data_IF_945381981264
#
_entry.id   IF_945381981264
#
_cell.length_a   1.000
_cell.length_b   1.000
_cell.length_c   1.000
_cell.angle_alpha   90.00
_cell.angle_beta   90.00
_cell.angle_gamma   90.00
#
_symmetry.space_group_name_H-M   'P 1'
#
loop_
_entity.id
_entity.type
_entity.pdbx_description
1 polymer ?
#
# COMPACT_ATOMS: atom_id res chain seq x y z
N UNK A 1 3.62 -15.27 -7.48
CA UNK A 1 4.57 -14.34 -7.30
C UNK A 1 5.83 -15.01 -6.96
N UNK A 2 5.63 -16.33 -6.26
CA UNK A 2 7.06 -17.56 -5.64
C UNK A 2 7.16 -17.72 -7.58
N UNK A 3 6.43 -18.25 -8.11
CA UNK A 3 7.07 -18.69 -9.66
C UNK A 3 8.02 -18.30 -10.47
N UNK A 4 7.85 -16.37 -10.40
CA UNK A 4 8.03 -15.32 -10.74
C UNK A 4 9.52 -15.27 -10.62
N UNK A 5 9.89 -15.30 -8.55
CA UNK A 5 10.71 -15.08 -8.40
C UNK A 5 11.66 -16.45 -8.50
N UNK A 6 11.14 -17.55 -8.25
CA UNK A 6 11.89 -19.12 -9.21
C UNK A 6 12.30 -18.79 -10.21
N UNK A 7 11.79 -18.25 -11.33
CA UNK A 7 12.67 -18.17 -12.52
C UNK A 7 13.63 -16.80 -12.66
N UNK A 8 13.12 -15.77 -11.92
CA UNK A 8 14.49 -15.08 -11.60
C UNK A 8 15.61 -15.26 -10.69
N UNK A 9 15.21 -15.88 -9.97
CA UNK A 9 16.27 -16.71 -9.66
C UNK A 9 17.14 -17.66 -9.84
N UNK A 10 16.33 -18.56 -10.98
CA UNK A 10 17.15 -19.50 -11.73
C UNK A 10 18.28 -18.84 -12.66
N UNK A 11 18.18 -17.87 -13.33
CA UNK A 11 18.60 -17.46 -14.40
C UNK A 11 18.28 -15.34 -14.22
N UNK A 12 19.55 -15.04 -13.85
CA UNK A 12 19.58 -13.64 -13.69
C UNK A 12 19.97 -12.91 -15.00
N UNK A 13 19.73 -11.47 -15.29
CA UNK A 13 20.60 -10.84 -16.46
C UNK A 13 21.61 -11.12 -16.39
N UNK A 14 22.95 -11.47 -17.14
CA UNK A 14 24.13 -10.56 -17.13
C UNK A 14 24.39 -9.37 -16.88
N UNK A 15 25.43 -9.04 -15.33
CA UNK A 15 25.87 -8.03 -15.12
C UNK A 15 25.41 -7.10 -16.10
N UNK A 16 25.96 -5.39 -15.86
CA UNK A 16 25.75 -4.86 -17.09
C UNK A 16 27.56 -4.83 -16.78
N UNK A 17 27.76 -4.81 -18.39
CA UNK A 17 29.30 -4.66 -18.82
C UNK A 17 29.52 -3.58 -18.42
N UNK A 18 30.24 -3.05 -17.76
CA UNK A 18 31.06 -1.80 -17.27
C UNK A 18 31.40 -0.91 -18.67
N UNK A 19 31.29 0.39 -18.92
CA UNK A 19 31.76 1.11 -20.08
C UNK A 19 33.11 0.94 -20.42
N UNK A 20 33.32 -0.03 -21.69
CA UNK A 20 34.55 0.08 -21.89
C UNK A 20 35.73 1.69 -21.65
N UNK A 21 36.57 1.85 -20.87
CA UNK A 21 37.39 2.98 -21.18
C UNK A 21 38.01 2.92 -21.75
N UNK A 22 38.09 4.20 -23.01
CA UNK A 22 38.79 4.23 -23.91
C UNK A 22 40.44 4.43 -23.45
N UNK A 23 41.21 3.33 -23.74
CA UNK A 23 42.78 3.63 -23.38
C UNK A 23 42.70 5.00 -23.50
N UNK A 24 43.34 5.29 -22.64
CA UNK A 24 44.50 6.34 -21.98
C UNK A 24 45.52 6.39 -21.54
N UNK A 25 46.71 6.51 -21.71
CA UNK A 25 47.95 5.88 -21.60
C UNK A 25 48.51 7.30 -19.89
N UNK A 26 49.02 6.16 -19.44
CA UNK A 26 50.00 6.70 -18.12
C UNK A 26 50.22 7.91 -17.83
N UNK A 27 49.92 8.69 -16.65
CA UNK A 27 51.05 8.88 -15.13
C UNK A 27 50.21 8.66 -14.44
N UNK A 28 51.19 8.19 -13.23
CA UNK A 28 50.76 7.90 -11.96
C UNK A 28 50.91 9.09 -11.40
N UNK A 29 50.28 9.56 -10.32
CA UNK A 29 50.70 10.20 -8.69
C UNK A 29 48.94 9.83 -8.21
N UNK A 30 49.58 9.27 -6.87
CA UNK A 30 48.58 8.32 -5.55
C UNK A 30 47.73 9.80 -5.65
N UNK A 31 46.41 9.46 -4.96
CA UNK A 31 45.66 10.23 -4.20
C UNK A 31 44.65 8.96 -3.55
N UNK A 32 44.90 9.44 -2.01
CA UNK A 32 43.57 8.46 -1.40
C UNK A 32 42.13 8.92 -1.89
N UNK A 33 41.36 7.59 -0.94
CA UNK A 33 39.87 7.79 -1.70
C UNK A 33 39.11 8.44 -0.57
N UNK A 34 38.86 9.31 -0.85
CA UNK A 34 37.92 10.22 -0.09
C UNK A 34 37.10 11.12 -1.64
N UNK A 35 35.13 10.99 -1.22
CA UNK A 35 34.58 11.81 -2.21
C UNK A 35 34.46 11.07 -3.37
N UNK A 36 33.95 9.75 -3.77
CA UNK A 36 33.26 9.84 -5.39
C UNK A 36 31.94 10.48 -5.29
N UNK A 37 31.80 11.54 -5.98
CA UNK A 37 29.86 12.10 -5.91
C UNK A 37 28.54 11.18 -5.99
N UNK A 38 28.11 11.41 -5.10
CA UNK A 38 26.34 10.95 -4.86
C UNK A 38 26.26 10.36 -6.59
N UNK A 39 25.76 9.47 -7.03
CA UNK A 39 25.48 9.50 -8.36
C UNK A 39 24.08 10.05 -8.35
N UNK A 40 24.29 11.36 -9.22
CA UNK A 40 22.97 12.11 -9.66
C UNK A 40 21.74 11.02 -9.99
N UNK A 41 20.04 11.81 -8.99
CA UNK A 41 18.99 10.99 -9.89
C UNK A 41 18.91 10.57 -11.33
N UNK A 42 18.67 9.32 -11.46
CA UNK A 42 17.86 8.93 -12.86
C UNK A 42 17.52 9.63 -13.36
N UNK A 43 17.39 10.19 -14.61
CA UNK A 43 16.17 11.49 -15.44
C UNK A 43 15.16 10.66 -15.86
N UNK A 44 14.04 10.89 -16.10
CA UNK A 44 12.77 10.76 -17.08
C UNK A 44 14.02 10.09 -18.49
N UNK A 45 14.89 10.74 -19.02
CA UNK A 45 15.77 10.41 -20.18
C UNK A 45 16.40 8.91 -20.08
N UNK A 46 16.79 8.18 -19.18
CA UNK A 46 17.38 7.61 -19.10
C UNK A 46 16.53 5.85 -19.74
N UNK A 47 15.44 5.96 -19.72
CA UNK A 47 14.46 4.67 -19.90
C UNK A 47 14.04 4.43 -21.30
N UNK A 48 14.80 3.80 -22.17
CA UNK A 48 14.30 3.99 -23.40
C UNK A 48 12.93 2.67 -23.80
N UNK A 49 12.23 2.63 -24.92
CA UNK A 49 10.91 2.60 -24.95
C UNK A 49 11.21 0.78 -25.59
N UNK A 50 10.20 0.40 -25.03
CA UNK A 50 9.80 -1.36 -25.17
C UNK A 50 9.02 -1.41 -26.41
N UNK A 51 9.77 -2.62 -27.51
CA UNK A 51 9.09 -2.39 -28.49
C UNK A 51 7.97 -3.95 -28.28
N UNK A 52 6.77 -3.85 -29.51
CA UNK A 52 5.86 -4.55 -30.43
C UNK A 52 4.81 -5.04 -28.95
N UNK A 53 3.83 -4.46 -29.02
CA UNK A 53 2.65 -4.80 -28.02
C UNK A 53 1.63 -5.43 -28.55
N UNK A 54 1.28 -6.72 -27.92
CA UNK A 54 0.59 -7.99 -28.49
C UNK A 54 -1.31 -6.90 -29.01
N UNK A 55 -1.91 -8.13 -29.74
CA UNK A 55 -3.55 -7.05 -29.58
C UNK A 55 -3.76 -7.22 -27.75
N UNK A 56 -4.27 -6.07 -27.96
CA UNK A 56 -5.21 -6.16 -26.44
C UNK A 56 -6.23 -6.54 -26.35
N UNK A 57 -6.28 -7.39 -25.35
CA UNK A 57 -7.17 -8.44 -24.78
C UNK A 57 -8.81 -7.72 -24.96
N UNK A 58 -9.40 -9.06 -24.90
CA UNK A 58 -11.14 -8.42 -24.38
C UNK A 58 -10.97 -7.96 -23.16
N UNK A 59 -11.85 -6.59 -23.26
CA UNK A 59 -12.26 -6.09 -22.32
C UNK A 59 -13.21 -6.55 -20.98
N UNK A 60 -13.30 -6.58 -20.07
CA UNK A 60 -14.21 -7.36 -19.10
C UNK A 60 -15.62 -6.57 -19.21
N UNK A 61 -16.49 -7.61 -19.03
CA UNK A 61 -18.01 -7.71 -19.08
C UNK A 61 -18.54 -6.97 -18.32
N UNK A 62 -19.03 -5.67 -18.29
CA UNK A 62 -19.89 -5.04 -17.50
C UNK A 62 -19.29 -4.17 -16.78
N UNK A 63 -18.09 -4.06 -17.08
CA UNK A 63 -16.85 -2.71 -16.66
C UNK A 63 -16.96 -1.53 -17.22
N UNK A 64 -17.22 -0.91 -16.53
CA UNK A 64 -17.11 0.67 -17.51
C UNK A 64 -15.96 0.78 -18.29
N UNK A 65 -15.52 1.39 -19.01
CA UNK A 65 -14.08 2.36 -19.32
C UNK A 65 -14.43 3.41 -19.08
N UNK A 66 -13.28 4.19 -18.08
CA UNK A 66 -13.26 5.23 -17.28
C UNK A 66 -12.47 6.16 -18.53
N UNK A 67 -11.84 6.15 -19.56
CA UNK A 67 -10.92 6.93 -20.54
C UNK A 67 -11.14 6.58 -21.97
N UNK A 68 -12.31 6.43 -22.19
CA UNK A 68 -12.74 6.23 -23.73
C UNK A 68 -12.19 7.01 -24.39
N UNK A 69 -11.28 6.52 -25.14
CA UNK A 69 -10.20 6.98 -26.51
C UNK A 69 -9.18 7.66 -25.91
N UNK A 70 -8.62 7.45 -24.81
CA UNK A 70 -7.15 7.26 -24.29
C UNK A 70 -6.25 6.53 -24.70
N UNK A 71 -5.55 6.39 -25.45
CA UNK A 71 -3.78 5.49 -25.59
C UNK A 71 -3.60 5.14 -24.20
N UNK A 72 -3.06 3.88 -23.69
CA UNK A 72 -2.23 3.61 -22.78
C UNK A 72 -1.08 4.25 -22.17
N UNK A 73 -0.68 4.72 -23.68
CA UNK A 73 0.63 6.45 -23.25
C UNK A 73 0.03 7.26 -22.47
N UNK A 74 -1.18 8.20 -22.86
CA UNK A 74 -1.58 9.17 -22.48
C UNK A 74 -2.48 8.63 -20.95
N UNK A 75 -2.55 7.00 -20.73
CA UNK A 75 -3.24 7.04 -19.67
C UNK A 75 -1.92 7.19 -18.27
N UNK A 76 -0.87 6.99 -18.78
CA UNK A 76 0.05 7.04 -18.11
C UNK A 76 0.84 8.03 -17.73
N UNK A 77 0.49 8.98 -18.90
CA UNK A 77 1.25 10.41 -18.62
C UNK A 77 0.37 11.68 -17.64
N UNK A 78 -0.13 11.07 -16.49
CA UNK A 78 -0.97 11.90 -15.38
C UNK A 78 0.10 12.46 -14.49
N UNK A 79 1.36 11.72 -14.08
CA UNK A 79 2.17 11.71 -13.06
C UNK A 79 3.44 12.33 -13.96
N UNK A 80 3.65 14.26 -13.44
CA UNK A 80 4.53 15.11 -13.91
C UNK A 80 5.35 14.69 -12.89
N UNK A 81 6.95 15.54 -13.00
CA UNK A 81 8.09 15.77 -12.17
C UNK A 81 7.12 16.71 -11.29
N UNK A 82 6.64 17.74 -11.54
CA UNK A 82 5.80 18.85 -10.48
C UNK A 82 4.94 18.16 -9.52
N UNK A 83 3.95 17.17 -10.11
CA UNK A 83 2.81 16.55 -9.31
C UNK A 83 3.79 15.10 -8.72
N UNK A 84 4.67 14.48 -9.31
CA UNK A 84 5.61 13.89 -8.10
C UNK A 84 6.42 14.43 -6.91
N UNK A 85 6.56 15.63 -6.88
CA UNK A 85 7.09 16.78 -6.20
C UNK A 85 6.15 16.80 -5.32
N UNK A 86 5.11 17.45 -5.46
CA UNK A 86 4.14 17.56 -4.77
C UNK A 86 3.82 16.71 -4.03
N UNK A 87 3.07 15.43 -4.28
CA UNK A 87 2.77 14.13 -4.06
C UNK A 87 3.72 13.87 -2.69
N UNK A 88 4.95 13.82 -2.89
CA UNK A 88 5.92 13.48 -2.51
C UNK A 88 5.88 14.26 -0.72
N UNK A 89 5.96 15.71 -1.21
CA UNK A 89 5.74 16.38 0.03
C UNK A 89 4.72 16.44 0.93
N UNK A 90 3.47 15.56 0.51
CA UNK A 90 2.04 15.52 1.25
C UNK A 90 2.49 15.22 2.48
N UNK A 91 2.06 15.83 3.62
CA UNK A 91 1.86 15.49 4.82
C UNK A 91 1.23 14.28 5.32
N UNK A 92 1.62 13.25 5.95
CA UNK A 92 0.62 12.11 6.15
C UNK A 92 -0.15 12.15 7.47
N UNK A 93 -1.36 11.40 7.37
CA UNK A 93 -1.95 11.66 8.50
C UNK A 93 -2.62 10.18 9.20
N UNK A 94 -2.97 10.12 10.19
CA UNK A 94 -3.57 9.07 10.61
C UNK A 94 -4.44 9.43 11.55
N UNK A 95 -5.74 8.40 11.06
CA UNK A 95 -7.09 8.46 11.86
C UNK A 95 -7.25 7.62 13.38
N UNK A 96 -7.57 7.71 14.12
CA UNK A 96 -8.03 7.25 14.85
C UNK A 96 -9.47 6.90 15.88
N UNK A 97 -9.70 6.04 15.97
CA UNK A 97 -11.14 5.67 16.61
C UNK A 97 -11.70 6.69 17.46
N UNK A 98 -12.82 7.42 17.38
CA UNK A 98 -13.33 8.82 18.17
C UNK A 98 -14.01 8.23 19.08
N UNK A 99 -13.31 7.28 20.23
CA UNK A 99 -13.59 7.06 21.35
C UNK A 99 -12.96 7.42 22.95
N UNK A 100 -13.61 7.60 23.96
CA UNK A 100 -12.88 7.50 25.08
C UNK A 100 -12.95 6.68 26.28
N UNK A 101 -12.51 6.41 27.20
CA UNK A 101 -12.67 5.93 28.29
C UNK A 101 -14.12 5.40 29.30
N UNK A 102 -14.61 6.50 29.37
CA UNK A 102 -15.91 7.04 29.25
C UNK A 102 -17.26 6.70 28.27
N UNK A 103 -16.36 6.00 27.01
CA UNK A 103 -17.97 5.68 25.67
C UNK A 103 -18.36 4.63 26.12
N UNK A 104 -19.93 4.96 26.16
CA UNK A 104 -20.56 3.40 26.38
C UNK A 104 -20.56 2.52 24.96
N UNK A 105 -21.44 1.79 24.45
CA UNK A 105 -21.05 0.37 23.54
C UNK A 105 -21.56 1.33 21.98
N UNK A 106 -22.39 2.42 22.28
CA UNK A 106 -23.09 2.85 20.72
C UNK A 106 -21.97 3.81 20.72
N UNK A 107 -21.57 4.80 21.81
CA UNK A 107 -20.64 5.29 21.37
C UNK A 107 -19.52 5.02 21.21
N UNK A 108 -18.86 3.72 21.14
CA UNK A 108 -17.58 2.79 21.16
C UNK A 108 -17.70 2.83 19.36
N UNK A 109 -18.69 2.25 19.29
CA UNK A 109 -19.19 1.49 17.86
C UNK A 109 -19.56 3.05 16.53
N UNK A 110 -19.60 3.92 16.95
CA UNK A 110 -20.42 4.97 16.24
C UNK A 110 -18.72 5.77 16.31
N UNK A 111 -18.06 5.40 17.09
CA UNK A 111 -16.09 6.28 17.11
C UNK A 111 -15.78 5.26 16.24
N UNK A 112 -16.11 4.06 16.02
CA UNK A 112 -15.05 3.30 15.25
C UNK A 112 -15.74 3.48 13.47
N UNK A 113 -16.64 3.78 13.21
CA UNK A 113 -17.78 3.91 12.16
C UNK A 113 -17.24 5.32 11.94
N UNK A 114 -17.17 6.35 12.63
CA UNK A 114 -16.57 7.88 12.25
C UNK A 114 -15.03 7.36 11.86
N UNK A 115 -14.15 7.07 12.01
CA UNK A 115 -12.79 6.76 11.80
C UNK A 115 -12.74 6.20 10.59
N UNK A 116 -13.64 5.24 10.13
CA UNK A 116 -14.04 4.69 8.86
C UNK A 116 -14.55 5.81 7.72
N UNK A 117 -15.63 6.05 8.17
CA UNK A 117 -15.62 7.85 7.71
C UNK A 117 -14.98 8.82 7.00
N UNK A 118 -14.35 9.34 8.21
CA UNK A 118 -13.14 10.29 7.87
C UNK A 118 -12.12 10.13 7.35
N UNK A 119 -11.44 8.76 7.12
CA UNK A 119 -10.71 8.15 6.47
C UNK A 119 -11.01 8.56 5.08
N UNK A 120 -12.36 8.22 4.47
CA UNK A 120 -12.92 8.74 3.35
C UNK A 120 -12.82 10.36 3.44
N UNK A 121 -13.80 11.01 3.90
CA UNK A 121 -13.73 12.43 3.76
C UNK A 121 -12.72 12.82 3.27
N UNK A 122 -11.85 12.71 4.50
CA UNK A 122 -10.29 13.41 3.98
C UNK A 122 -9.71 12.81 2.96
N UNK A 123 -9.40 11.81 3.02
CA UNK A 123 -9.25 11.19 1.62
C UNK A 123 -8.67 11.81 0.63
N UNK A 124 -10.21 12.64 0.40
CA UNK A 124 -10.23 12.93 -1.07
C UNK A 124 -9.54 14.46 -1.42
N UNK A 125 -8.79 15.20 -0.38
CA UNK A 125 -7.93 16.17 0.28
C UNK A 125 -6.90 16.17 -0.58
N UNK A 126 -6.65 16.90 -1.57
CA UNK A 126 -5.59 16.74 -2.36
C UNK A 126 -4.39 17.13 -1.83
N UNK A 127 -4.08 17.90 -0.77
CA UNK A 127 -3.41 18.06 0.36
C UNK A 127 -2.52 17.19 1.41
N UNK A 128 -3.00 16.22 1.53
CA UNK A 128 -3.13 15.20 2.62
C UNK A 128 -2.75 13.80 1.87
N UNK A 129 -1.75 12.53 2.37
CA UNK A 129 -1.67 11.52 2.69
C UNK A 129 -2.26 10.60 3.45
N UNK A 130 -3.92 9.80 3.34
CA UNK A 130 -3.95 9.54 4.72
C UNK A 130 -3.72 7.74 4.80
N UNK A 131 -3.44 7.69 5.68
CA UNK A 131 -2.97 6.31 6.13
C UNK A 131 -4.44 5.23 6.18
N UNK A 132 -4.80 4.45 5.73
CA UNK A 132 -5.77 3.39 5.54
C UNK A 132 -6.14 2.79 7.35
N UNK A 133 -7.28 2.25 7.33
CA UNK A 133 -7.72 1.72 8.68
C UNK A 133 -6.36 0.42 8.89
N UNK A 134 -5.93 -0.09 8.30
CA UNK A 134 -4.92 -1.17 8.12
C UNK A 134 -3.94 -1.06 8.93
N UNK A 135 -3.55 0.51 8.26
CA UNK A 135 -2.37 1.12 8.70
C UNK A 135 -2.40 2.08 9.42
N UNK A 136 -3.67 2.26 10.18
CA UNK A 136 -3.96 2.68 11.70
C UNK A 136 -3.96 1.72 13.10
N UNK A 137 -3.48 2.81 14.13
CA UNK A 137 -3.91 1.79 15.43
C UNK A 137 -5.47 1.74 15.97
N UNK A 138 -5.63 0.35 16.30
CA UNK A 138 -7.09 0.66 17.17
C UNK A 138 -6.93 1.63 18.23
N UNK A 139 -5.97 2.06 18.94
CA UNK A 139 -5.27 2.37 19.90
C UNK A 139 -6.26 4.12 20.15
N UNK A 140 -7.11 3.80 20.94
CA UNK A 140 -7.70 5.31 21.23
C UNK A 140 -6.34 6.60 21.38
N UNK A 141 -7.21 7.40 21.37
CA UNK A 141 -6.13 8.58 21.52
C UNK A 141 -4.90 8.80 22.78
N UNK A 142 -6.52 8.97 23.93
CA UNK A 142 -6.01 8.86 25.15
C UNK A 142 -4.58 7.87 25.38
N UNK A 143 -4.40 6.54 24.81
CA UNK A 143 -3.78 5.55 25.12
C UNK A 143 -2.34 5.40 24.28
N UNK A 144 -2.00 6.33 23.47
CA UNK A 144 -1.55 6.94 22.49
C UNK A 144 -0.35 6.99 22.68
N UNK A 145 1.00 6.34 22.74
CA UNK A 145 2.73 7.14 23.09
C UNK A 145 2.93 8.49 22.03
N UNK A 146 2.44 9.37 21.86
CA UNK A 146 2.56 10.50 20.35
C UNK A 146 3.54 10.90 20.40
N UNK A 147 4.86 10.94 21.42
CA UNK A 147 6.12 11.02 21.36
C UNK A 147 6.75 9.97 21.13
N UNK A 148 6.07 8.80 20.36
CA UNK A 148 7.22 7.85 19.46
C UNK A 148 7.71 8.43 18.44
N UNK A 149 8.87 7.39 17.83
CA UNK A 149 9.61 8.04 16.85
C UNK A 149 8.64 7.57 15.18
N UNK A 150 7.24 6.52 16.09
CA UNK A 150 7.22 6.52 14.79
C UNK A 150 6.08 7.48 14.25
N UNK A 151 5.46 8.38 14.79
CA UNK A 151 4.63 9.55 14.58
C UNK A 151 5.05 10.78 14.66
N UNK A 152 6.77 11.10 14.19
CA UNK A 152 7.01 11.49 13.62
C UNK A 152 6.87 12.18 12.32
N UNK A 153 6.79 13.71 12.29
CA UNK A 153 6.18 14.24 11.12
C UNK A 153 4.79 13.75 10.68
N UNK A 154 3.58 13.18 11.46
CA UNK A 154 2.33 12.88 10.90
C UNK A 154 1.66 13.37 11.73
N UNK A 155 0.24 13.49 11.40
CA UNK A 155 -0.69 14.21 11.69
C UNK A 155 -1.76 13.22 12.66
N UNK A 156 -2.02 13.31 13.73
CA UNK A 156 -2.57 12.87 14.20
C UNK A 156 -4.16 12.99 14.72
N UNK A 157 -4.92 12.75 13.71
CA UNK A 157 -6.52 13.03 14.00
C UNK A 157 -7.18 11.96 14.85
N UNK A 158 -8.51 12.33 15.86
CA UNK A 158 -8.54 11.79 16.67
C UNK A 158 -9.66 12.64 17.63
N UNK A 159 -10.45 11.87 18.58
CA UNK A 159 -10.85 12.52 19.40
C UNK A 159 -12.45 11.75 19.89
N UNK A 160 -12.95 12.22 20.51
CA UNK A 160 -14.67 11.35 21.13
C UNK A 160 -15.73 12.28 20.62
N UNK A 161 -16.60 11.55 21.23
CA UNK A 161 -18.14 11.64 21.19
C UNK A 161 -18.80 11.17 21.92
N UNK A 162 -20.13 12.37 21.72
CA UNK A 162 -20.79 12.07 22.75
C UNK A 162 -22.28 11.89 22.18
N UNK A 163 -23.71 10.35 22.16
CA UNK A 163 -25.05 10.32 21.85
C UNK A 163 -25.57 11.38 22.98
N UNK A 164 -26.56 12.29 22.24
CA UNK A 164 -27.64 12.91 23.09
C UNK A 164 -29.05 13.69 22.11
N UNK A 165 -29.27 14.69 22.71
CA UNK A 165 -30.17 15.25 21.82
C UNK A 165 -29.63 16.51 21.08
N UNK A 166 -28.37 16.78 21.24
CA UNK A 166 -27.68 17.27 19.87
C UNK A 166 -26.29 16.28 19.66
N UNK A 167 -25.50 16.08 18.95
CA UNK A 167 -24.56 15.12 18.60
C UNK A 167 -23.34 15.71 19.18
N UNK A 168 -22.19 15.62 19.80
CA UNK A 168 -21.40 16.45 20.62
C UNK A 168 -20.09 15.79 20.01
N UNK A 169 -18.77 16.29 19.53
CA UNK A 169 -17.98 15.63 19.59
C UNK A 169 -16.37 16.76 20.04
N UNK A 170 -15.32 16.11 20.49
CA UNK A 170 -14.29 16.49 20.82
C UNK A 170 -13.58 15.95 19.61
N UNK A 171 -12.79 16.78 18.78
CA UNK A 171 -11.88 16.82 17.70
C UNK A 171 -10.94 17.57 17.84
N UNK A 172 -9.33 16.17 17.62
CA UNK A 172 -8.54 17.14 17.92
C UNK A 172 -7.14 16.31 16.62
N UNK A 173 -6.38 16.93 16.44
CA UNK A 173 -5.28 16.97 15.76
C UNK A 173 -3.82 17.77 16.41
N UNK A 174 -2.85 16.29 16.34
CA UNK A 174 -2.09 16.95 16.82
C UNK A 174 -0.89 16.35 15.74
N UNK A 175 0.27 17.13 16.21
CA UNK A 175 1.86 16.96 15.44
C UNK A 175 2.95 17.25 16.19
N UNK A 176 3.88 16.37 16.16
CA UNK A 176 5.03 15.85 16.90
C UNK A 176 4.63 16.25 18.43
N UNK A 177 3.65 15.89 18.94
CA UNK A 177 2.99 15.55 20.27
C UNK A 177 2.56 16.75 20.73
N UNK A 178 2.02 17.98 19.83
CA UNK A 178 1.17 18.80 19.97
C UNK A 178 -0.15 18.83 20.00
N UNK A 179 -1.19 18.97 20.58
CA UNK A 179 -2.58 18.80 20.24
C UNK A 179 -3.26 20.01 20.21
N UNK A 180 -4.02 20.76 19.06
CA UNK A 180 -5.49 21.34 19.14
C UNK A 180 -6.59 20.89 19.42
N UNK A 181 -7.60 21.24 19.96
CA UNK A 181 -9.07 20.71 20.41
C UNK A 181 -10.02 21.30 20.02
N UNK A 182 -11.29 21.20 19.57
CA UNK A 182 -11.92 21.73 19.15
C UNK A 182 -13.40 21.09 19.44
N UNK A 183 -14.32 21.43 20.24
CA UNK A 183 -15.57 21.06 20.42
C UNK A 183 -16.69 21.65 19.38
N UNK A 184 -17.45 20.18 19.31
CA UNK A 184 -18.70 20.58 18.40
C UNK A 184 -20.05 20.12 18.69
N UNK A 185 -21.17 21.18 18.63
CA UNK A 185 -22.15 20.52 19.14
C UNK A 185 -23.17 20.76 18.03
N UNK A 186 -23.82 20.08 17.58
CA UNK A 186 -24.76 20.19 16.50
C UNK A 186 -25.87 19.21 16.43
N UNK A 187 -26.81 19.62 16.49
CA UNK A 187 -28.48 18.80 16.24
C UNK A 187 -28.78 17.97 14.65
N UNK A 188 -28.40 18.60 13.81
CA UNK A 188 -28.30 17.98 12.15
C UNK A 188 -27.24 17.09 11.94
N UNK A 189 -27.32 16.17 11.99
CA UNK A 189 -26.25 14.89 12.07
C UNK A 189 -25.10 14.96 10.63
N UNK A 190 -26.16 15.27 9.65
CA UNK A 190 -25.06 15.60 8.21
C UNK A 190 -24.19 17.08 8.33
N UNK A 191 -24.47 17.73 9.12
CA UNK A 191 -23.90 18.55 9.52
C UNK A 191 -22.63 18.45 10.34
N UNK A 192 -23.41 18.19 11.82
CA UNK A 192 -22.54 17.63 12.94
C UNK A 192 -21.27 16.92 12.03
N UNK A 193 -21.56 15.74 11.23
CA UNK A 193 -20.13 15.05 10.00
C UNK A 193 -19.24 15.74 9.68
N UNK A 194 -19.97 16.85 8.64
CA UNK A 194 -19.25 18.16 7.99
C UNK A 194 -18.68 18.96 8.77
N UNK A 195 -19.13 19.45 10.14
CA UNK A 195 -18.26 20.37 11.36
C UNK A 195 -16.97 19.63 11.59
N UNK A 196 -17.08 18.50 12.13
CA UNK A 196 -16.29 17.71 12.31
C UNK A 196 -14.77 17.27 10.98
N UNK A 197 -15.13 16.86 10.06
CA UNK A 197 -14.34 16.93 8.88
C UNK A 197 -13.80 18.12 9.12
N UNK A 198 -14.54 19.30 8.63
CA UNK A 198 -13.70 20.63 8.25
C UNK A 198 -13.28 21.29 9.72
N UNK A 199 -13.24 20.86 10.66
CA UNK A 199 -12.64 21.20 12.13
C UNK A 199 -11.10 20.19 12.35
N UNK A 200 -11.34 19.40 12.08
CA UNK A 200 -9.72 18.81 11.53
C UNK A 200 -9.10 18.90 10.45
N UNK A 201 -9.61 19.58 9.13
CA UNK A 201 -8.90 20.11 8.17
C UNK A 201 -8.40 21.58 8.85
N UNK A 202 -9.08 22.21 9.32
CA UNK A 202 -8.52 23.98 9.65
C UNK A 202 -7.83 23.23 10.94
N UNK A 203 -7.39 22.69 11.78
CA UNK A 203 -6.48 22.17 12.62
C UNK A 203 -5.61 21.93 11.61
N UNK A 204 -5.46 21.18 10.92
CA UNK A 204 -4.62 20.76 10.23
C UNK A 204 -3.94 21.92 9.21
N UNK A 205 -4.23 23.12 9.46
CA UNK A 205 -4.03 24.01 8.48
C UNK A 205 -4.22 23.71 6.68
N UNK A 206 -5.07 23.04 6.47
CA UNK A 206 -5.28 22.62 4.99
C UNK A 206 -6.50 23.07 4.90
N UNK A 207 -6.79 24.02 3.56
CA UNK A 207 -7.84 24.56 2.80
C UNK A 207 -8.98 23.63 2.63
N UNK A 208 -10.03 24.46 2.53
CA UNK A 208 -11.39 23.92 2.52
C UNK A 208 -12.41 24.46 1.17
N UNK A 209 -12.77 23.89 0.35
CA UNK A 209 -13.25 24.64 -1.02
C UNK A 209 -14.87 24.05 -1.22
N UNK A 210 -15.47 24.58 -1.68
CA UNK A 210 -16.85 24.25 -2.57
C UNK A 210 -16.78 22.82 -2.82
N UNK A 211 -15.79 22.12 -3.94
CA UNK A 211 -15.32 21.29 -4.62
C UNK A 211 -15.26 20.38 -3.85
N UNK A 212 -14.44 20.33 -2.55
CA UNK A 212 -14.13 19.07 -1.57
C UNK A 212 -15.23 19.13 -1.02
N UNK A 213 -16.32 20.38 -0.36
CA UNK A 213 -17.13 20.33 0.43
C UNK A 213 -18.73 18.74 -0.29
N UNK A 214 -18.68 19.21 -2.04
CA UNK A 214 -19.58 18.48 -2.74
C UNK A 214 -19.37 16.63 -2.56
N UNK A 215 -17.25 16.12 -2.91
CA UNK A 215 -17.14 15.16 -2.67
C UNK A 215 -17.97 14.39 -1.54
N UNK A 216 -17.93 14.95 -0.24
CA UNK A 216 -18.32 14.79 0.39
C UNK A 216 -19.62 14.67 0.59
N UNK A 217 -20.62 14.69 -0.12
CA UNK A 217 -22.40 14.64 0.31
C UNK A 217 -22.56 13.42 -0.33
N UNK A 218 -21.73 12.73 -1.18
CA UNK A 218 -22.08 11.72 -1.27
C UNK A 218 -21.71 10.41 -0.66
N UNK A 219 -22.09 9.34 -0.84
CA UNK A 219 -22.12 8.38 -0.08
C UNK A 219 -22.09 7.69 1.36
N UNK A 220 -22.67 9.28 1.53
CA UNK A 220 -22.79 9.61 3.71
C UNK A 220 -24.12 8.66 4.44
N UNK A 221 -23.57 8.35 5.30
CA UNK A 221 -24.34 7.57 6.60
C UNK A 221 -26.13 8.62 6.24
N UNK A 222 -26.86 8.06 6.82
CA UNK A 222 -28.20 8.29 6.50
C UNK A 222 -28.89 8.61 8.21
N UNK A 223 -28.03 7.63 8.93
CA UNK A 223 -27.87 8.57 10.38
C UNK A 223 -27.05 7.81 11.32
N UNK A 224 -26.78 8.09 12.36
CA UNK A 224 -25.87 7.49 13.25
C UNK A 224 -25.99 5.88 13.65
N UNK A 225 -27.20 5.15 13.37
CA UNK A 225 -27.00 3.70 13.25
C UNK A 225 -26.37 3.17 12.50
N UNK A 226 -26.19 3.49 10.91
CA UNK A 226 -25.28 3.57 9.65
C UNK A 226 -24.15 3.38 10.37
N UNK A 227 -23.78 4.31 11.32
CA UNK A 227 -22.34 4.22 11.58
C UNK A 227 -21.80 3.76 12.94
N UNK A 228 -23.10 3.05 13.71
CA UNK A 228 -22.75 1.91 14.20
C UNK A 228 -23.16 0.88 13.86
N UNK A 229 -23.79 0.51 13.12
CA UNK A 229 -23.58 -0.99 12.22
C UNK A 229 -22.60 -0.75 11.48
N UNK A 230 -21.43 -0.10 11.04
CA UNK A 230 -20.33 -0.15 10.72
C UNK A 230 -19.40 -0.36 11.64
N UNK A 231 -19.09 0.53 12.72
CA UNK A 231 -18.46 0.21 13.52
C UNK A 231 -18.51 -1.53 13.93
N UNK A 232 -20.15 -2.27 14.23
CA UNK A 232 -20.12 -3.34 14.53
C UNK A 232 -19.32 -4.47 13.44
N UNK A 233 -19.72 -3.90 12.31
CA UNK A 233 -18.51 -4.81 11.14
C UNK A 233 -17.18 -5.14 11.64
N UNK A 234 -17.22 -3.58 11.54
CA UNK A 234 -15.50 -3.35 11.98
C UNK A 234 -14.88 -4.12 12.94
N UNK A 235 -15.86 -4.00 14.36
CA UNK A 235 -15.31 -5.05 15.21
C UNK A 235 -15.35 -6.35 15.20
N UNK A 236 -15.72 -6.72 14.51
CA UNK A 236 -16.47 -8.27 14.20
C UNK A 236 -15.32 -8.86 13.78
N UNK A 237 -14.84 -8.25 11.96
CA UNK A 237 -14.05 -8.53 11.03
C UNK A 237 -12.80 -8.35 12.07
N UNK A 238 -12.15 -7.41 12.89
CA UNK A 238 -10.79 -7.36 13.53
C UNK A 238 -10.78 -8.58 14.63
N UNK A 239 -11.84 -9.17 14.57
CA UNK A 239 -12.21 -9.89 15.72
C UNK A 239 -11.94 -9.98 17.10
N UNK A 240 -12.43 -8.57 17.42
CA UNK A 240 -12.59 -7.88 18.74
C UNK A 240 -13.96 -8.74 19.29
N UNK A 241 -15.20 -8.93 18.58
CA UNK A 241 -16.61 -8.91 18.73
C UNK A 241 -16.85 -10.30 17.87
N UNK A 242 -16.93 -11.77 18.51
CA UNK A 242 -17.52 -12.85 18.17
C UNK A 242 -18.72 -12.56 18.31
N UNK A 243 -19.63 -12.55 17.41
CA UNK A 243 -21.15 -12.88 17.42
C UNK A 243 -21.76 -13.49 16.14
N UNK A 244 -21.89 -14.69 16.27
CA UNK A 244 -22.09 -15.52 16.09
C UNK A 244 -23.72 -15.21 14.91
N UNK A 245 -24.44 -14.77 13.66
CA UNK A 245 -25.20 -14.73 13.35
C UNK A 245 -25.14 -12.91 13.29
N UNK A 246 -24.74 -11.88 13.74
CA UNK A 246 -24.47 -11.06 13.77
C UNK A 246 -24.38 -10.24 12.56
N UNK A 247 -23.06 -10.80 12.03
CA UNK A 247 -22.45 -10.64 10.54
C UNK A 247 -23.27 -10.85 9.48
N UNK A 248 -24.00 -11.56 9.22
CA UNK A 248 -25.17 -11.94 8.42
C UNK A 248 -26.51 -10.79 8.22
N UNK A 249 -26.74 -10.72 9.50
CA UNK A 249 -27.62 -9.37 10.20
C UNK A 249 -27.20 -7.93 9.51
N UNK A 250 -26.06 -7.62 9.71
CA UNK A 250 -25.27 -6.39 9.34
C UNK A 250 -25.50 -6.24 7.57
N UNK A 251 -24.84 -7.74 7.30
CA UNK A 251 -24.63 -7.49 5.66
C UNK A 251 -26.10 -7.55 4.95
N UNK A 252 -27.62 -8.12 5.37
CA UNK A 252 -28.26 -7.61 4.97
C UNK A 252 -28.93 -5.87 5.04
N UNK A 253 -28.61 -5.90 5.86
CA UNK A 253 -29.01 -4.28 6.45
C UNK A 253 -28.78 -3.79 5.51
N UNK A 254 -26.95 -3.26 5.09
CA UNK A 254 -26.16 -3.15 3.95
C UNK A 254 -27.02 -3.56 3.10
N UNK A 255 -27.33 -4.43 2.32
CA UNK A 255 -27.75 -5.14 0.95
C UNK A 255 -29.19 -4.25 0.80
N UNK A 256 -30.18 -3.88 1.69
CA UNK A 256 -30.98 -3.11 2.01
C UNK A 256 -30.94 -1.34 1.57
N UNK A 257 -29.73 -0.87 2.31
CA UNK A 257 -29.70 0.35 1.78
C UNK A 257 -28.57 1.06 0.77
N UNK A 258 -28.69 0.93 -0.28
CA UNK A 258 -27.82 0.66 -1.21
C UNK A 258 -27.29 2.68 -1.61
N UNK A 259 -27.51 3.25 -0.41
CA UNK A 259 -27.07 4.63 -0.59
C UNK A 259 -25.71 4.81 0.39
N UNK A 260 -25.23 3.52 1.35
CA UNK A 260 -24.04 4.01 1.92
C UNK A 260 -23.15 3.02 1.49
N UNK A 261 -22.02 2.85 0.90
CA UNK A 261 -21.19 2.12 0.56
C UNK A 261 -20.14 1.66 1.44
N UNK A 262 -19.41 2.35 2.59
CA UNK A 262 -18.46 1.87 3.59
C UNK A 262 -18.28 0.98 3.82
N UNK A 263 -19.49 0.22 3.95
CA UNK A 263 -18.84 -1.35 4.49
C UNK A 263 -18.42 -2.61 3.52
N UNK A 264 -18.07 -2.00 2.13
CA UNK A 264 -17.46 -2.55 1.52
C UNK A 264 -15.84 -2.47 1.63
N UNK A 265 -15.70 -1.98 2.59
CA UNK A 265 -13.91 -1.56 3.04
C UNK A 265 -13.75 -2.43 4.08
N UNK A 266 -14.49 -2.58 4.65
CA UNK A 266 -14.45 -3.62 6.18
C UNK A 266 -14.36 -5.29 5.52
N UNK A 267 -15.62 -5.60 4.85
CA UNK A 267 -15.64 -6.92 4.54
C UNK A 267 -14.17 -7.50 3.85
N UNK A 268 -14.13 -8.90 4.20
CA UNK A 268 -13.02 -9.59 3.64
C UNK A 268 -13.16 -9.79 1.78
N UNK A 269 -11.65 -9.42 1.54
CA UNK A 269 -11.44 -9.15 0.15
C UNK A 269 -12.42 -9.67 -0.93
N UNK A 270 -12.20 -11.23 -0.52
CA UNK A 270 -13.16 -12.64 -1.84
C UNK A 270 -14.56 -12.41 -1.57
N UNK A 271 -15.26 -11.80 -0.20
CA UNK A 271 -16.88 -11.27 -0.48
C UNK A 271 -17.48 -10.19 -1.44
N UNK A 272 -16.60 -9.65 -1.95
CA UNK A 272 -16.48 -8.29 -2.58
C UNK A 272 -16.76 -8.89 -4.33
N UNK A 273 -17.87 -8.18 -4.63
CA UNK A 273 -17.86 -8.44 -6.06
C UNK A 273 -17.33 -7.08 -7.03
N UNK A 274 -17.09 -7.83 -8.37
CA UNK A 274 -16.86 -6.65 -8.96
C UNK A 274 -18.12 -5.95 -9.55
N UNK A 275 -19.77 -6.44 -9.43
CA UNK A 275 -20.94 -5.11 -9.52
C UNK A 275 -21.03 -4.71 -8.55
N UNK A 276 -20.53 -5.27 -7.25
CA UNK A 276 -21.03 -4.65 -6.28
C UNK A 276 -19.99 -3.23 -5.85
N UNK A 277 -18.77 -3.37 -6.24
CA UNK A 277 -18.44 -2.22 -6.12
C UNK A 277 -18.37 -1.04 -7.70
N UNK A 278 -18.96 -1.43 -8.98
CA UNK A 278 -19.60 -0.38 -9.82
C UNK A 278 -20.52 -0.19 -8.96
N UNK A 279 -21.28 -1.09 -8.45
CA UNK A 279 -22.94 -0.25 -7.99
C UNK A 279 -22.51 0.71 -6.84
N UNK A 280 -21.54 0.62 -5.89
CA UNK A 280 -21.14 1.45 -4.86
C UNK A 280 -20.84 2.68 -5.28
N UNK A 281 -19.57 2.97 -6.46
CA UNK A 281 -19.19 3.72 -7.02
C UNK A 281 -20.06 4.81 -8.25
N UNK A 282 -21.36 4.19 -8.43
CA UNK A 282 -22.67 4.61 -8.75
C UNK A 282 -22.97 5.52 -7.90
N UNK A 283 -23.21 5.29 -6.62
CA UNK A 283 -23.19 6.29 -5.16
C UNK A 283 -22.41 6.99 -5.11
N UNK A 284 -21.39 6.49 -4.84
CA UNK A 284 -20.56 7.37 -4.60
C UNK A 284 -18.95 7.33 -5.28
N UNK A 285 -18.98 8.30 -6.30
CA UNK A 285 -17.74 8.28 -7.51
C UNK A 285 -16.42 8.74 -6.96
N UNK A 286 -16.54 9.47 -5.39
CA UNK A 286 -15.59 10.03 -4.90
C UNK A 286 -14.47 8.94 -4.09
N UNK A 287 -14.97 7.43 -3.73
CA UNK A 287 -14.63 6.61 -2.94
C UNK A 287 -13.38 5.78 -3.60
N UNK A 288 -12.33 6.40 -3.23
CA UNK A 288 -11.42 5.85 -4.05
C UNK A 288 -10.72 4.61 -3.49
N UNK A 289 -11.01 4.30 -2.12
CA UNK A 289 -10.65 3.09 -1.76
C UNK A 289 -12.04 2.00 -2.22
N UNK A 290 -12.72 2.19 -2.69
CA UNK A 290 -14.01 1.29 -3.66
C UNK A 290 -12.92 0.86 -4.97
N UNK A 291 -12.34 2.11 -5.35
CA UNK A 291 -11.67 2.07 -7.31
C UNK A 291 -10.64 1.27 -7.12
N UNK A 292 -9.92 1.40 -5.83
CA UNK A 292 -8.88 0.30 -5.11
C UNK A 292 -9.38 -0.97 -5.06
N UNK A 293 -10.29 -1.48 -4.41
CA UNK A 293 -10.83 -3.28 -4.57
C UNK A 293 -11.12 -3.34 -6.05
N UNK A 294 -11.70 -2.56 -6.06
CA UNK A 294 -12.46 -2.69 -7.88
C UNK A 294 -11.08 -3.01 -8.16
N UNK A 295 -9.73 -1.99 -8.61
CA UNK A 295 -8.68 -2.44 -9.76
C UNK A 295 -8.32 -3.65 -9.09
N UNK A 296 -7.95 -3.85 -7.57
CA UNK A 296 -7.03 -5.62 -7.07
C UNK A 296 -8.32 -6.70 -7.95
N UNK A 297 -9.57 -6.47 -7.79
CA UNK A 297 -10.65 -7.42 -8.20
C UNK A 297 -10.18 -7.62 -10.07
N UNK A 298 -10.18 -6.67 -10.55
CA UNK A 298 -9.91 -6.46 -12.16
C UNK A 298 -8.96 -7.00 -12.38
N UNK A 299 -7.92 -7.15 -11.42
CA UNK A 299 -6.15 -7.49 -11.86
C UNK A 299 -6.23 -9.13 -11.92
N UNK A 300 -7.21 -9.62 -10.72
CA UNK A 300 -7.35 -10.94 -10.66
C UNK A 300 -8.28 -11.47 -11.55
N UNK A 301 -8.79 -11.04 -12.55
CA UNK A 301 -9.31 -11.29 -13.68
C UNK A 301 -8.43 -11.57 -15.14
N UNK A 302 -8.62 -12.66 -15.81
CA UNK A 302 -7.82 -12.63 -17.04
C UNK A 302 -7.85 -11.45 -18.07
N UNK A 303 -7.22 -10.78 -18.17
CA UNK A 303 -6.93 -9.37 -18.97
C UNK A 303 -7.05 -8.42 -18.37
N UNK A 304 -7.48 -8.34 -17.04
CA UNK A 304 -7.78 -6.92 -16.15
C UNK A 304 -7.22 -5.93 -16.15
N UNK A 305 -6.05 -6.01 -16.45
CA UNK A 305 -4.70 -5.72 -15.69
C UNK A 305 -5.02 -3.90 -16.72
N UNK A 306 -5.20 -3.94 -17.90
CA UNK A 306 -5.82 -2.29 -18.52
C UNK A 306 -6.67 -1.66 -17.67
N UNK A 307 -7.83 -2.57 -17.75
CA UNK A 307 -9.05 -1.89 -16.77
C UNK A 307 -8.50 -1.18 -15.10
N UNK A 308 -8.13 -2.06 -14.40
CA UNK A 308 -7.30 -2.18 -13.00
C UNK A 308 -6.39 -0.77 -12.95
N UNK A 309 -5.85 -0.25 -14.26
CA UNK A 309 -5.10 0.34 -14.60
C UNK A 309 -6.00 1.95 -14.32
N UNK A 310 -6.90 1.83 -15.23
CA UNK A 310 -7.72 2.97 -15.39
C UNK A 310 -8.40 3.56 -13.78
N UNK A 311 -9.25 2.49 -12.92
CA UNK A 311 -9.83 2.30 -11.57
C UNK A 311 -8.50 3.19 -10.74
N UNK A 312 -7.33 2.70 -11.10
CA UNK A 312 -6.16 3.29 -9.97
C UNK A 312 -5.80 4.91 -10.40
N UNK A 313 -5.57 4.90 -11.48
CA UNK A 313 -5.82 6.26 -12.10
C UNK A 313 -6.73 7.60 -11.68
N UNK A 314 -8.15 6.59 -12.06
CA UNK A 314 -9.00 7.75 -11.32
C UNK A 314 -9.10 7.90 -9.73
N UNK A 315 -8.71 6.53 -9.23
CA UNK A 315 -8.59 6.92 -7.80
C UNK A 315 -6.94 7.82 -7.03
N UNK A 316 -6.31 8.12 -8.03
CA UNK A 316 -4.82 8.65 -7.95
C UNK A 316 -5.54 10.70 -8.35
N UNK A 317 -6.52 10.66 -9.30
CA UNK A 317 -6.41 11.82 -9.31
C UNK A 317 -7.41 11.90 -8.52
N UNK A 318 -8.52 11.78 -7.86
CA UNK A 318 -9.33 12.01 -6.88
C UNK A 318 -8.51 12.46 -5.23
N UNK A 319 -7.50 11.54 -5.39
CA UNK A 319 -6.98 11.74 -4.13
C UNK A 319 -5.61 11.06 -4.46
N UNK A 320 -4.35 12.38 -4.59
CA UNK A 320 -3.14 12.24 -4.99
C UNK A 320 -2.24 11.60 -4.13
N UNK A 321 -2.60 11.44 -2.96
CA UNK A 321 -1.95 11.13 -1.55
C UNK A 321 -2.33 9.86 -1.42
N UNK A 322 -3.07 9.19 -2.03
CA UNK A 322 -3.28 7.69 -1.95
C UNK A 322 -2.35 6.89 -2.36
N UNK A 323 -1.64 6.21 -1.20
CA UNK A 323 -0.39 5.87 -1.26
C UNK A 323 -0.27 3.80 -1.86
N UNK A 324 -1.65 3.34 -1.57
CA UNK A 324 -1.84 1.92 -2.17
C UNK A 324 -2.23 2.37 -3.51
N UNK A 325 -2.68 3.48 -4.40
CA UNK A 325 -2.83 3.10 -6.02
C UNK A 325 -1.61 3.86 -6.53
N UNK A 326 -0.68 3.98 -5.74
CA UNK A 326 0.64 4.34 -6.52
C UNK A 326 1.21 2.70 -6.27
N UNK A 327 1.14 1.93 -4.96
CA UNK A 327 1.92 0.88 -5.00
C UNK A 327 1.56 -0.13 -5.45
N UNK A 328 0.44 -0.14 -6.14
CA UNK A 328 -0.48 -0.71 -6.96
C UNK A 328 0.10 -0.31 -8.62
N UNK A 329 -0.50 0.68 -9.02
CA UNK A 329 -0.06 0.83 -10.37
C UNK A 329 1.71 0.43 -10.44
N UNK A 330 2.68 0.31 -9.73
CA UNK A 330 3.60 -0.35 -9.92
C UNK A 330 3.96 -1.82 -10.92
N UNK A 331 2.53 -2.29 -10.65
CA UNK A 331 2.56 -3.86 -11.10
C UNK A 331 1.36 -3.84 -12.37
N UNK A 332 0.51 -2.68 -12.96
CA UNK A 332 -0.11 -2.25 -13.55
C UNK A 332 -0.05 -1.18 -14.31
N UNK A 333 0.86 -0.43 -14.32
CA UNK A 333 1.05 0.73 -15.23
C UNK A 333 1.48 0.01 -16.46
N UNK A 334 1.08 0.48 -18.02
CA UNK A 334 1.74 -0.05 -19.14
C UNK A 334 3.28 0.58 -19.60
N UNK A 335 3.37 1.70 -18.61
CA UNK A 335 4.82 2.40 -19.02
C UNK A 335 6.06 2.13 -17.90
N UNK A 336 6.73 1.86 -17.75
CA UNK A 336 8.11 1.51 -17.14
C UNK A 336 8.48 2.56 -16.57
N UNK A 337 8.66 4.06 -17.09
CA UNK A 337 9.04 5.11 -16.24
C UNK A 337 8.27 5.47 -15.25
N UNK A 338 7.28 5.18 -15.59
CA UNK A 338 6.48 5.82 -14.64
C UNK A 338 6.15 4.51 -13.30
N UNK A 339 6.47 3.53 -13.22
CA UNK A 339 6.59 2.58 -12.37
C UNK A 339 7.76 2.82 -11.31
N UNK A 340 8.58 3.45 -11.67
CA UNK A 340 9.84 4.15 -10.59
C UNK A 340 8.87 4.78 -10.03
N UNK A 341 8.73 5.86 -10.07
CA UNK A 341 7.58 7.06 -9.62
C UNK A 341 6.78 6.37 -8.53
N UNK A 342 5.96 5.46 -8.95
CA UNK A 342 4.84 5.03 -8.27
C UNK A 342 5.13 3.67 -7.10
N UNK A 343 5.91 3.39 -7.22
CA UNK A 343 6.99 2.32 -6.44
C UNK A 343 7.44 3.58 -5.33
N UNK A 344 8.22 4.46 -5.44
CA UNK A 344 8.82 5.23 -4.68
C UNK A 344 7.78 5.89 -3.78
N UNK A 345 7.03 6.79 -4.69
CA UNK A 345 5.69 7.51 -4.03
C UNK A 345 4.87 6.21 -3.08
N UNK A 346 4.62 4.88 -3.77
CA UNK A 346 4.09 4.33 -2.50
C UNK A 346 5.10 3.60 -1.35
N UNK A 347 6.38 3.43 -1.82
CA UNK A 347 6.93 3.74 -0.43
C UNK A 347 6.94 4.33 0.65
N UNK A 348 7.13 5.49 0.35
CA UNK A 348 6.87 7.03 0.74
C UNK A 348 5.73 7.36 1.22
N UNK A 349 4.30 7.02 0.49
CA UNK A 349 3.19 7.34 1.58
C UNK A 349 2.70 6.30 2.24
N UNK A 350 3.53 5.30 2.20
CA UNK A 350 3.07 3.93 3.07
C UNK A 350 4.52 3.60 4.03
N UNK A 351 4.90 4.30 4.47
CA UNK A 351 5.97 4.07 5.12
C UNK A 351 6.10 2.64 6.29
N UNK A 352 5.12 2.05 6.67
CA UNK A 352 4.71 0.79 7.50
C UNK A 352 4.52 -0.15 7.15
N UNK A 353 3.88 -0.27 5.46
CA UNK A 353 3.70 -1.25 4.47
C UNK A 353 5.24 -1.75 4.07
N UNK A 354 4.89 -2.91 4.45
CA UNK A 354 6.46 -4.19 3.69
C UNK A 354 6.23 -4.35 2.44
N UNK A 355 4.85 -4.98 1.96
CA UNK A 355 4.14 -4.34 0.30
C UNK A 355 4.82 -3.68 -0.39
N UNK A 356 4.08 -2.37 -0.34
CA UNK A 356 4.53 -1.35 -0.50
C UNK A 356 6.40 -0.91 -0.68
N UNK A 357 6.92 -1.34 0.02
CA UNK A 357 8.60 -1.46 0.23
C UNK A 357 9.04 -2.43 -0.56
N UNK A 358 8.58 -4.13 -0.37
CA UNK A 358 9.06 -4.84 -1.59
C UNK A 358 8.46 -4.49 -2.91
N UNK A 359 7.37 -4.03 -3.65
CA UNK A 359 7.30 -3.47 -4.78
C UNK A 359 8.01 -2.60 -5.35
N UNK A 360 8.96 -1.78 -4.59
CA UNK A 360 9.79 -0.86 -5.04
C UNK A 360 11.29 -1.36 -5.24
N UNK A 361 11.54 -2.28 -4.34
CA UNK A 361 13.08 -3.43 -4.23
C UNK A 361 12.76 -3.91 -5.50
N UNK A 362 11.54 -5.00 -6.16
CA UNK A 362 11.60 -5.35 -7.35
C UNK A 362 11.37 -4.70 -8.69
N UNK A 363 11.15 -3.62 -8.41
CA UNK A 363 11.53 -2.54 -9.65
C UNK A 363 13.23 -2.47 -9.78
N UNK A 364 13.88 -2.02 -8.97
CA UNK A 364 15.31 -1.83 -8.50
C UNK A 364 15.77 -3.47 -8.87
N UNK A 365 15.60 -4.70 -8.45
CA UNK A 365 15.89 -5.87 -9.24
C UNK A 365 15.68 -6.16 -10.25
N UNK A 366 14.50 -5.85 -11.03
CA UNK A 366 14.38 -5.95 -12.80
C UNK A 366 14.72 -4.98 -13.54
N UNK A 367 15.82 -4.34 -12.88
CA UNK A 367 16.20 -3.49 -13.43
C UNK A 367 18.08 -3.22 -13.41
N UNK A 368 18.15 -4.34 -12.15
CA UNK A 368 19.68 -4.27 -12.49
C UNK A 368 20.45 -3.13 -11.53
N UNK A 369 19.80 -2.10 -10.91
CA UNK A 369 19.63 -0.96 -10.59
C UNK A 369 20.06 -1.24 -8.64
N UNK A 370 20.82 -0.63 -8.55
CA UNK A 370 21.89 -0.62 -7.13
C UNK A 370 20.69 0.66 -6.21
N UNK A 371 20.37 0.69 -5.30
CA UNK A 371 19.45 1.00 -5.14
C UNK A 371 20.54 2.41 -3.58
N UNK A 372 20.15 3.73 -3.65
CA UNK A 372 21.16 4.29 -3.23
C UNK A 372 21.13 4.13 -1.20
N UNK A 373 20.17 3.64 -0.64
CA UNK A 373 19.71 3.50 0.24
C UNK A 373 20.15 2.04 1.09
N UNK A 374 21.35 1.84 1.53
CA UNK A 374 21.98 0.37 1.53
C UNK A 374 21.29 -0.45 2.41
N UNK A 375 20.10 0.05 3.39
CA UNK A 375 19.73 -0.53 4.50
C UNK A 375 18.20 -0.95 3.61
N UNK A 376 17.83 -0.58 2.16
CA UNK A 376 16.16 -0.50 1.52
C UNK A 376 16.27 -2.40 1.81
N UNK A 377 17.29 -3.18 1.18
CA UNK A 377 17.23 -4.92 2.01
C UNK A 377 16.43 -5.32 3.06
N UNK A 378 16.70 -4.49 4.05
CA UNK A 378 16.05 -4.69 5.51
C UNK A 378 15.31 -4.32 6.01
N UNK A 379 14.84 -2.87 5.38
CA UNK A 379 13.17 -2.51 5.56
C UNK A 379 11.74 -3.08 5.89
N UNK A 380 11.72 -4.12 4.60
CA UNK A 380 10.40 -4.64 4.63
C UNK A 380 10.44 -5.93 5.50
N UNK A 381 11.80 -6.44 6.28
CA UNK A 381 11.87 -7.12 7.25
C UNK A 381 11.41 -6.71 8.72
N UNK A 382 12.00 -5.33 8.73
CA UNK A 382 12.08 -4.44 9.89
C UNK A 382 10.50 -4.74 9.91
N UNK A 383 9.52 -4.19 8.85
CA UNK A 383 8.31 -3.68 8.97
C UNK A 383 7.09 -5.19 9.47
N UNK A 384 7.78 -6.33 8.67
CA UNK A 384 7.21 -7.50 9.03
C UNK A 384 8.40 -8.53 8.91
N UNK A 385 8.25 -8.96 10.35
CA UNK A 385 9.55 -10.17 10.21
C UNK A 385 9.13 -11.54 10.27
N UNK A 386 8.05 -11.99 10.25
CA UNK A 386 7.13 -12.89 9.63
C UNK A 386 6.74 -12.96 8.48
N UNK A 387 6.63 -12.01 7.70
CA UNK A 387 6.63 -12.05 6.10
C UNK A 387 7.78 -13.02 5.37
N UNK A 388 7.53 -14.33 5.20
CA UNK A 388 8.96 -14.83 4.12
C UNK A 388 8.85 -14.17 2.61
N UNK A 389 7.77 -13.48 2.08
CA UNK A 389 7.88 -12.84 1.30
C UNK A 389 8.63 -11.52 0.87
N UNK A 390 8.95 -10.81 2.24
CA UNK A 390 9.84 -9.68 2.66
C UNK A 390 11.24 -10.33 2.39
N UNK A 391 11.67 -11.36 2.69
CA UNK A 391 12.75 -12.09 3.13
C UNK A 391 13.26 -12.46 1.77
N UNK A 392 12.19 -12.83 0.80
CA UNK A 392 12.81 -13.45 -0.32
C UNK A 392 13.09 -12.28 -1.49
N UNK A 393 12.39 -11.30 -1.38
CA UNK A 393 12.50 -9.65 -2.01
C UNK A 393 13.65 -9.33 -1.85
N UNK A 394 14.03 -9.52 -0.09
CA UNK A 394 15.39 -8.80 0.20
C UNK A 394 16.38 -9.41 -0.10
N UNK A 395 16.39 -11.01 -0.59
CA UNK A 395 17.48 -11.87 -1.01
C UNK A 395 17.54 -11.14 -2.58
N UNK A 396 16.82 -11.08 -2.93
CA UNK A 396 16.82 -10.87 -5.06
C UNK A 396 18.08 -9.67 -4.80
N UNK A 397 17.39 -8.63 -3.71
CA UNK A 397 18.24 -7.35 -4.02
C UNK A 397 19.78 -7.18 -3.63
N UNK A 398 19.86 -8.14 -2.42
CA UNK A 398 20.90 -8.09 -1.84
C UNK A 398 22.06 -9.06 -2.89
N UNK A 399 21.11 -10.38 -3.47
CA UNK A 399 21.90 -11.18 -4.98
C UNK A 399 22.27 -9.90 -5.84
N UNK A 400 21.15 -9.20 -6.59
CA UNK A 400 21.29 -8.09 -7.54
C UNK A 400 22.88 -6.83 -7.07
N UNK A 401 22.93 -7.07 -6.20
CA UNK A 401 23.76 -5.92 -5.96
C UNK A 401 24.88 -6.86 -5.34
N UNK A 402 25.39 -7.35 -5.18
CA UNK A 402 27.23 -8.24 -5.13
C UNK A 402 27.34 -9.07 -3.68
N UNK A 403 25.94 -8.55 -2.62
CA UNK A 403 25.80 -8.91 -1.14
C UNK A 403 25.74 -10.03 -0.79
N UNK A 404 26.43 -10.73 -1.55
CA UNK A 404 26.09 -12.83 -1.61
C UNK A 404 26.17 -13.06 -0.05
N UNK A 405 27.42 -12.69 0.90
CA UNK A 405 27.06 -13.40 2.41
C UNK A 405 25.53 -12.82 3.33
N UNK A 406 25.35 -11.76 2.72
CA UNK A 406 24.19 -11.25 3.60
C UNK A 406 23.28 -11.48 3.24
N UNK A 407 22.68 -12.04 1.35
CA UNK A 407 22.52 -13.05 0.82
C UNK A 407 22.02 -14.42 1.57
N UNK A 408 22.73 -15.44 2.08
CA UNK A 408 23.16 -16.17 2.63
C UNK A 408 22.51 -16.25 3.98
N UNK A 409 22.71 -14.99 4.90
CA UNK A 409 22.75 -14.35 6.12
C UNK A 409 20.91 -14.72 6.26
N UNK A 410 20.78 -14.08 5.13
CA UNK A 410 18.57 -13.81 5.07
C UNK A 410 17.91 -15.32 4.53
N UNK A 411 18.72 -16.07 4.12
CA UNK A 411 18.50 -17.38 3.12
C UNK A 411 18.42 -18.06 4.91
N UNK A 412 19.31 -17.94 6.05
CA UNK A 412 18.96 -18.32 6.71
C UNK A 412 18.45 -18.21 7.51
N UNK A 413 18.10 -17.42 7.73
CA UNK A 413 17.24 -16.53 8.97
C UNK A 413 15.75 -17.14 8.28
N UNK A 414 15.17 -16.86 6.79
CA UNK A 414 14.07 -17.34 6.33
C UNK A 414 13.60 -18.79 6.32
N UNK A 415 14.93 -19.63 6.57
CA UNK A 415 14.99 -21.06 6.68
C UNK A 415 14.10 -21.13 8.05
N UNK A 416 15.07 -20.71 8.84
CA UNK A 416 14.26 -20.96 10.15
C UNK A 416 12.86 -20.54 10.30
N UNK A 417 12.66 -19.46 9.82
CA UNK A 417 11.25 -18.80 9.71
C UNK A 417 9.95 -19.77 8.85
N UNK A 418 10.58 -20.73 7.57
CA UNK A 418 9.54 -21.53 7.68
C UNK A 418 9.98 -22.96 7.90
N UNK A 419 10.77 -23.25 8.62
CA UNK A 419 11.01 -24.56 9.20
C UNK A 419 9.92 -24.90 9.98
N UNK A 420 9.08 -26.01 9.99
CA UNK A 420 7.82 -26.46 11.46
C UNK A 420 8.37 -26.94 12.36
N UNK A 421 7.81 -25.78 13.75
CA UNK A 421 6.60 -25.23 13.45
C UNK A 421 5.81 -23.89 12.66
N UNK A 422 5.79 -23.91 11.39
CA UNK A 422 5.72 -22.33 11.43
C UNK A 422 4.77 -21.53 12.05
N UNK A 423 4.81 -19.89 12.04
CA UNK A 423 3.65 -19.05 12.68
C UNK A 423 2.68 -18.83 12.05
N UNK A 424 1.34 -18.60 12.89
CA UNK A 424 0.31 -18.37 12.10
C UNK A 424 0.21 -17.20 11.29
N UNK A 425 1.25 -16.51 11.66
CA UNK A 425 1.30 -15.01 10.91
C UNK A 425 2.13 -15.36 9.25
N UNK A 426 3.22 -16.13 9.85
CA UNK A 426 4.31 -16.46 8.73
C UNK A 426 2.92 -17.41 7.29
N UNK A 427 2.03 -18.38 8.15
CA UNK A 427 1.27 -19.24 7.19
C UNK A 427 -0.01 -18.03 6.45
N UNK A 428 -0.05 -17.19 7.12
CA UNK A 428 -1.37 -16.25 6.61
C UNK A 428 -0.27 -15.48 5.45
N UNK A 429 0.85 -14.70 5.61
CA UNK A 429 1.47 -14.15 4.52
C UNK A 429 1.26 -14.89 3.40
N UNK A 430 2.00 -16.49 3.64
CA UNK A 430 1.61 -17.30 2.19
C UNK A 430 0.22 -17.47 2.03
N UNK A 431 -0.45 -17.72 2.38
CA UNK A 431 -2.14 -17.64 2.00
C UNK A 431 -2.25 -16.25 0.62
N UNK A 432 -1.82 -15.31 1.10
CA UNK A 432 -1.82 -14.53 0.50
C UNK A 432 -1.88 -14.58 -1.10
N UNK A 433 -0.91 -15.55 -1.82
CA UNK A 433 -0.40 -15.80 -2.86
C UNK A 433 -1.36 -17.32 -3.48
N UNK A 434 -2.62 -16.70 -4.51
CA UNK A 434 -3.76 -18.01 -4.27
C UNK A 434 -2.99 -19.38 -4.92
N UNK A 435 -2.14 -19.31 -5.17
CA UNK A 435 -1.11 -20.24 -6.06
C UNK A 435 -0.68 -21.31 -4.33
N UNK A 436 -0.14 -20.43 -3.84
CA UNK A 436 0.51 -21.31 -2.47
C UNK A 436 -0.47 -21.88 -1.19
N UNK A 437 -1.69 -21.50 -1.19
CA UNK A 437 -3.37 -21.35 -0.36
C UNK A 437 -3.83 -22.46 -0.77
N UNK A 438 -3.75 -22.84 -2.48
CA UNK A 438 -3.95 -24.02 -2.79
C UNK A 438 -3.16 -25.11 -2.30
N UNK A 439 -1.90 -24.88 -2.47
CA UNK A 439 -0.74 -25.88 -1.89
C UNK A 439 -0.49 -26.21 -0.71
N UNK A 440 -1.20 -25.14 0.54
CA UNK A 440 -1.32 -25.09 1.55
C UNK A 440 -2.70 -25.94 1.89
N UNK A 441 -3.58 -25.56 1.67
CA UNK A 441 -4.95 -26.42 1.66
C UNK A 441 -4.44 -27.92 1.36
N UNK A 442 -3.82 -28.36 0.26
CA UNK A 442 -4.01 -29.87 -0.32
C UNK A 442 -2.31 -30.60 0.59
N UNK A 443 -1.99 -30.16 1.58
CA UNK A 443 -1.23 -30.59 2.11
C UNK A 443 0.49 -30.45 1.77
N UNK A 444 0.44 -29.49 0.02
CA UNK A 444 1.74 -29.96 -0.51
C UNK A 444 2.60 -28.67 -0.42
N UNK A 445 2.27 -28.05 0.71
CA UNK A 445 3.62 -26.97 0.93
C UNK A 445 4.48 -27.13 1.52
N UNK A 446 5.80 -27.04 0.76
CA UNK A 446 6.98 -27.45 1.71
C UNK A 446 8.16 -26.03 1.19
N UNK A 447 8.10 -24.78 1.44
CA UNK A 447 8.80 -23.73 1.74
C UNK A 447 10.13 -24.24 2.15
N UNK A 448 10.58 -25.32 3.23
CA UNK A 448 12.21 -25.56 3.60
C UNK A 448 12.94 -26.04 1.64
N UNK A 449 12.39 -27.24 0.83
CA UNK A 449 13.10 -27.44 0.15
C UNK A 449 13.17 -26.18 -0.89
N UNK A 450 12.38 -25.41 -1.22
CA UNK A 450 12.48 -23.87 -1.72
C UNK A 450 13.71 -23.13 -1.25
N UNK A 451 13.58 -23.40 0.12
CA UNK A 451 15.02 -22.51 0.74
C UNK A 451 16.43 -22.99 0.68
N UNK A 452 16.14 -24.70 0.61
CA UNK A 452 17.34 -25.53 0.66
C UNK A 452 17.84 -25.26 -0.70
N UNK A 453 16.71 -25.31 -1.74
CA UNK A 453 17.38 -25.24 -3.05
C UNK A 453 18.07 -23.82 -3.52
N UNK A 454 17.46 -22.63 -2.48
CA UNK A 454 18.18 -21.46 -2.81
C UNK A 454 19.38 -21.24 -2.15
N UNK A 455 19.74 -22.07 -1.50
CA UNK A 455 21.09 -21.69 -0.18
C UNK A 455 22.28 -22.41 -1.38
N UNK A 456 21.93 -23.42 -1.78
CA UNK A 456 22.96 -24.33 -2.73
C UNK A 456 23.12 -23.48 -4.02
N UNK A 457 22.36 -22.99 -4.52
CA UNK A 457 22.39 -22.29 -5.90
C UNK A 457 22.98 -21.16 -5.46
N UNK A 458 23.25 -20.31 -4.05
CA UNK A 458 23.76 -19.26 -3.25
C UNK A 458 25.66 -19.64 -3.58
N UNK A 459 25.57 -20.79 -3.02
CA UNK A 459 27.00 -21.32 -2.17
C UNK A 459 27.67 -21.59 -3.72
N UNK A 460 27.15 -22.15 -4.64
CA UNK A 460 27.73 -22.57 -5.95
C UNK A 460 28.28 -21.26 -6.88
N UNK A 461 27.11 -19.79 -6.62
CA UNK A 461 27.37 -18.88 -7.15
C UNK A 461 28.67 -18.27 -6.35
N UNK A 462 28.55 -18.36 -5.16
CA UNK A 462 29.81 -18.20 -3.97
C UNK A 462 31.32 -18.47 -4.40
N UNK A 463 31.29 -19.75 -4.74
CA UNK A 463 32.10 -20.80 -5.06
C UNK A 463 32.35 -21.29 -6.63
N UNK A 464 32.36 -20.82 -7.65
CA UNK A 464 32.13 -21.12 -8.91
C UNK A 464 33.38 -21.89 -8.94
N UNK A 465 33.02 -23.23 -9.56
CA UNK A 465 33.95 -24.19 -9.39
C UNK A 465 34.74 -24.01 -10.65
N UNK A 466 36.41 -23.98 -9.67
CA UNK A 466 37.51 -23.13 -10.33
C UNK A 466 37.24 -23.31 -11.80
N UNK A 467 37.76 -22.03 -12.40
CA UNK A 467 37.97 -22.21 -13.54
C UNK A 467 39.52 -23.25 -13.88
N UNK A 468 39.38 -24.15 -14.06
CA UNK A 468 40.30 -24.72 -14.64
C UNK A 468 41.60 -23.67 -15.33
N UNK A 469 42.29 -23.37 -15.11
CA UNK A 469 43.52 -22.81 -15.27
C UNK A 469 43.63 -23.48 -16.72
N UNK A 470 43.07 -23.62 -17.69
CA UNK A 470 43.23 -23.56 -19.25
C UNK A 470 45.16 -23.21 -19.24
N UNK A 471 45.38 -24.35 -18.98
CA UNK A 471 47.04 -24.36 -19.56
C UNK A 471 47.34 -23.98 -20.95
N UNK A 472 47.30 -22.92 -21.27
CA UNK A 472 47.77 -22.53 -22.41
C UNK A 472 49.23 -23.27 -22.75
N UNK A 473 49.38 -24.14 -23.97
CA UNK A 473 50.84 -24.78 -24.12
C UNK A 473 51.64 -23.92 -24.41
#
# INVERSE_FOLDING_TARGET
MIDWLKKLLADPAPPPQAPQAAAATETADSVAPDDAPAPAPLTLADIGPASHAPRPPAWPKGVPVLYPGQSQLQQCQFLTEAEYDRIWALPRALVLPFVDDASDEDETLMGIGLQLLFIRDLRVHPGLSLLGPEDSTDIPLQDLDVQSQEFADQYIMGGRIRLGKDYQARVSVGINGQFTTEEIAERDFHRFLTLCVESLLRQAGLDIDDALREKWKTGRPGSPMDLINLGKLAAIEAGLRDIKGEYERINEFYSARKYFTLHLHVREDDTVSVEDCIAALEVDPYDVQTLFILSNKLRQLTNGEAASFQYLRRAMEIAPGFGKAHMLANDTAPLEANLYLHSELGRRLLPNNAYAVQRHIEFHVKRGLVPQDPNLAYEPIRIDSQDAAAYWTSISLLQSSGRMDEAMEMLLKLKKLVTPPMSERTLQCYRRDPVVAIHIQAGSFNPVADVDSAIEALKARMNPPGEAEDDVP
#
